data_IF_516693291641
#
_entry.id   IF_516693291641
#
_cell.length_a   1.000
_cell.length_b   1.000
_cell.length_c   1.000
_cell.angle_alpha   90.00
_cell.angle_beta   90.00
_cell.angle_gamma   90.00
#
_symmetry.space_group_name_H-M   'P 1'
#
loop_
_entity.id
_entity.type
_entity.pdbx_description
1 polymer ?
#
# COMPACT_ATOMS: atom_id res chain seq x y z
N UNK A 1 57.09 47.39 31.41
CA UNK A 1 56.08 47.05 30.06
C UNK A 1 56.30 44.97 30.27
N UNK A 2 57.41 44.14 30.87
CA UNK A 2 56.51 42.82 31.10
C UNK A 2 55.57 42.44 31.26
N UNK A 3 54.88 42.85 32.59
CA UNK A 3 53.20 42.78 33.04
C UNK A 3 52.20 43.28 31.86
N UNK A 4 52.11 43.85 31.45
CA UNK A 4 51.42 44.34 30.30
C UNK A 4 51.35 43.15 28.90
N UNK A 5 52.74 42.81 28.69
CA UNK A 5 52.97 41.79 27.51
C UNK A 5 52.31 40.76 27.90
N UNK A 6 52.42 40.47 29.08
CA UNK A 6 51.93 39.25 29.13
C UNK A 6 50.92 38.76 29.65
N UNK A 7 50.13 40.26 30.59
CA UNK A 7 48.58 40.50 30.65
C UNK A 7 47.96 40.07 28.84
N UNK A 8 48.35 40.47 27.95
CA UNK A 8 47.72 40.64 26.12
C UNK A 8 48.40 39.90 25.87
N UNK A 9 49.58 38.81 26.38
CA UNK A 9 49.89 37.04 25.48
C UNK A 9 48.56 36.28 26.03
N UNK A 10 48.49 36.60 27.32
CA UNK A 10 47.49 35.72 27.99
C UNK A 10 45.73 35.77 27.46
N UNK A 11 45.39 36.97 27.35
CA UNK A 11 44.04 37.46 26.81
C UNK A 11 44.34 36.56 24.97
N UNK A 12 45.27 37.14 24.51
CA UNK A 12 45.23 36.58 22.47
C UNK A 12 45.26 35.25 22.68
N UNK A 13 45.72 34.08 23.90
CA UNK A 13 45.31 32.93 23.73
C UNK A 13 44.13 32.16 24.22
N UNK A 14 43.11 32.82 25.31
CA UNK A 14 41.76 32.90 25.36
C UNK A 14 41.55 32.81 24.71
N UNK A 15 41.23 33.89 23.39
CA UNK A 15 40.79 34.35 22.41
C UNK A 15 40.74 33.53 20.86
N UNK A 16 42.39 32.88 20.96
CA UNK A 16 42.43 31.84 19.45
C UNK A 16 41.42 31.13 20.09
N UNK A 17 41.47 30.40 21.60
CA UNK A 17 40.81 29.10 22.16
C UNK A 17 39.02 29.28 21.67
N UNK A 18 38.80 30.14 21.80
CA UNK A 18 37.00 30.31 21.83
C UNK A 18 37.11 30.29 20.01
N UNK A 19 37.76 30.94 19.41
CA UNK A 19 37.76 31.15 17.85
C UNK A 19 37.42 29.73 17.36
N UNK A 20 38.65 28.92 18.05
CA UNK A 20 38.50 27.25 17.24
C UNK A 20 37.61 26.64 17.55
N UNK A 21 36.60 27.04 18.74
CA UNK A 21 35.85 26.19 19.83
C UNK A 21 34.34 26.41 18.55
N UNK A 22 34.23 27.87 18.22
CA UNK A 22 33.17 28.46 17.33
C UNK A 22 33.56 28.02 15.88
N UNK A 23 34.46 27.61 15.52
CA UNK A 23 34.53 26.98 14.19
C UNK A 23 34.48 25.83 14.00
N UNK A 24 34.51 24.40 15.34
CA UNK A 24 34.17 23.29 15.05
C UNK A 24 32.89 23.19 15.33
N UNK A 25 32.29 23.94 16.04
CA UNK A 25 30.94 23.75 16.06
C UNK A 25 29.89 24.32 14.85
N UNK A 26 30.96 25.85 14.02
CA UNK A 26 30.24 26.15 12.99
C UNK A 26 30.34 24.85 11.72
N UNK A 27 31.59 23.96 11.59
CA UNK A 27 32.14 23.04 10.95
C UNK A 27 30.95 21.96 10.94
N UNK A 28 30.95 21.91 12.48
CA UNK A 28 29.93 20.64 12.67
C UNK A 28 28.15 20.75 12.54
N UNK A 29 27.89 22.39 12.55
CA UNK A 29 26.61 22.46 12.24
C UNK A 29 26.35 22.50 10.48
N UNK A 30 27.62 22.87 9.96
CA UNK A 30 27.34 22.73 8.26
C UNK A 30 27.62 21.05 7.88
N UNK A 31 28.38 20.50 8.41
CA UNK A 31 28.16 18.93 8.36
C UNK A 31 26.58 18.34 8.44
N UNK A 32 25.98 19.30 9.69
CA UNK A 32 25.01 18.33 9.46
C UNK A 32 23.77 19.11 8.57
N UNK A 33 23.88 20.68 8.72
CA UNK A 33 22.97 20.64 7.37
C UNK A 33 22.93 19.95 6.07
N UNK A 34 24.55 19.90 5.81
CA UNK A 34 24.79 19.60 4.27
C UNK A 34 24.51 18.18 4.68
N UNK A 35 24.40 17.34 5.55
CA UNK A 35 23.23 15.66 5.55
C UNK A 35 22.01 15.92 5.51
N UNK A 36 21.78 17.03 6.07
CA UNK A 36 20.17 17.22 6.06
C UNK A 36 19.16 17.80 4.74
N UNK A 37 20.51 19.03 4.01
CA UNK A 37 20.14 19.19 2.87
C UNK A 37 19.41 18.72 1.84
N UNK A 38 20.10 17.29 1.39
CA UNK A 38 19.71 16.41 0.55
C UNK A 38 18.28 15.83 0.77
N UNK A 39 17.91 16.02 2.43
CA UNK A 39 17.44 15.09 2.69
C UNK A 39 15.48 16.09 2.68
N UNK A 40 16.12 17.35 2.72
CA UNK A 40 15.57 18.22 3.08
C UNK A 40 14.78 18.95 1.45
N UNK A 41 15.86 19.16 0.51
CA UNK A 41 15.45 19.40 -1.03
C UNK A 41 15.16 18.12 -1.96
N UNK A 42 15.37 16.93 -1.13
CA UNK A 42 14.41 15.61 -1.54
C UNK A 42 13.26 16.14 -1.08
N UNK A 43 12.91 16.46 0.18
CA UNK A 43 11.37 16.58 0.88
C UNK A 43 10.77 17.37 0.49
N UNK A 44 11.51 18.52 0.08
CA UNK A 44 10.67 19.56 -0.80
C UNK A 44 10.52 19.41 -2.24
N UNK A 45 10.97 18.83 -3.37
CA UNK A 45 10.90 18.15 -4.66
C UNK A 45 10.13 17.25 -4.54
N UNK A 46 9.50 16.22 -3.41
CA UNK A 46 9.10 15.89 -2.93
C UNK A 46 7.40 16.25 -2.69
N UNK A 47 7.82 17.02 -1.53
CA UNK A 47 6.29 17.92 -1.04
C UNK A 47 5.61 18.39 -2.95
N UNK A 48 6.62 18.75 -3.85
CA UNK A 48 6.05 19.55 -4.92
C UNK A 48 5.50 18.50 -5.82
N UNK A 49 5.87 17.19 -6.12
CA UNK A 49 5.07 16.13 -6.59
C UNK A 49 4.09 15.77 -5.43
N UNK A 50 4.12 15.72 -4.35
CA UNK A 50 2.84 15.17 -3.40
C UNK A 50 1.69 16.42 -3.72
N UNK A 51 1.76 17.47 -3.60
CA UNK A 51 0.72 18.30 -4.24
C UNK A 51 0.54 18.48 -5.48
N UNK A 52 1.39 18.43 -6.39
CA UNK A 52 0.83 17.99 -7.85
C UNK A 52 -0.10 16.85 -8.03
N UNK A 53 0.48 16.00 -7.06
CA UNK A 53 -0.54 14.31 -6.60
C UNK A 53 -1.98 14.49 -6.24
N UNK A 54 -2.11 16.01 -4.95
CA UNK A 54 -2.87 15.87 -4.35
C UNK A 54 -4.26 16.94 -5.27
N UNK A 55 -3.49 17.82 -5.86
CA UNK A 55 -4.09 19.07 -6.99
C UNK A 55 -4.53 18.08 -8.08
N UNK A 56 -4.16 16.83 -8.58
CA UNK A 56 -4.76 15.79 -9.38
C UNK A 56 -5.43 15.12 -8.81
N UNK A 57 -5.63 14.82 -8.19
CA UNK A 57 -7.26 14.12 -6.96
C UNK A 57 -8.13 15.16 -6.61
N UNK A 58 -7.58 16.47 -6.73
CA UNK A 58 -8.07 17.96 -6.11
C UNK A 58 -9.04 18.62 -7.18
N UNK A 59 -8.21 17.98 -8.69
CA UNK A 59 -9.27 18.48 -10.10
C UNK A 59 -10.48 17.78 -9.95
N UNK A 60 -11.84 18.78 -10.27
CA UNK A 60 -12.98 18.66 -10.21
C UNK A 60 -13.30 16.67 -10.93
N UNK A 61 -13.44 16.11 -10.15
CA UNK A 61 -13.47 15.01 -10.09
C UNK A 61 -15.16 14.47 -10.49
N UNK A 62 -15.57 14.60 -11.53
CA UNK A 62 -16.87 14.77 -12.17
C UNK A 62 -17.50 13.28 -11.40
N UNK A 63 -18.82 13.53 -10.72
CA UNK A 63 -19.82 12.44 -10.70
C UNK A 63 -19.65 11.02 -12.11
N UNK A 64 -19.12 9.74 -12.27
CA UNK A 64 -19.46 9.06 -13.25
C UNK A 64 -20.29 7.69 -12.71
N UNK A 65 -21.20 7.87 -13.89
CA UNK A 65 -22.76 6.89 -13.51
C UNK A 65 -21.94 5.65 -13.94
N UNK A 66 -20.71 5.20 -14.45
CA UNK A 66 -20.50 3.83 -15.08
C UNK A 66 -19.31 3.50 -14.49
N UNK A 67 -18.68 2.39 -14.04
CA UNK A 67 -17.21 1.52 -13.68
C UNK A 67 -16.65 2.08 -14.86
N UNK A 68 -15.10 2.24 -14.63
CA UNK A 68 -13.83 2.06 -15.97
C UNK A 68 -14.34 1.37 -16.70
N UNK A 69 -14.04 1.68 -18.14
CA UNK A 69 -14.99 1.06 -19.00
C UNK A 69 -14.30 -0.44 -19.15
N UNK A 70 -15.27 -1.56 -19.29
CA UNK A 70 -14.35 -3.32 -19.28
C UNK A 70 -13.66 -3.45 -18.48
N UNK A 71 -13.85 -2.86 -17.11
CA UNK A 71 -13.06 -3.10 -15.85
C UNK A 71 -14.57 -3.65 -15.12
N UNK A 72 -13.71 -4.87 -14.47
CA UNK A 72 -14.66 -5.94 -13.07
C UNK A 72 -14.48 -5.05 -12.04
N UNK A 73 -15.28 -5.44 -11.33
CA UNK A 73 -15.24 -5.07 -9.83
C UNK A 73 -14.22 -5.49 -8.80
N UNK A 74 -13.84 -6.85 -9.13
CA UNK A 74 -12.42 -7.30 -8.11
C UNK A 74 -11.00 -6.38 -9.50
N UNK A 75 -11.12 -6.10 -10.33
CA UNK A 75 -9.94 -5.28 -10.98
C UNK A 75 -9.86 -4.12 -10.39
N UNK A 76 -11.24 -3.30 -10.40
CA UNK A 76 -11.42 -1.95 -10.04
C UNK A 76 -10.96 -2.14 -8.68
N UNK A 77 -11.34 -3.00 -7.75
CA UNK A 77 -10.44 -3.07 -6.13
C UNK A 77 -8.91 -3.13 -6.22
N UNK A 78 -8.51 -4.22 -7.04
CA UNK A 78 -7.24 -4.19 -7.13
C UNK A 78 -6.41 -2.93 -7.56
N UNK A 79 -6.96 -2.17 -8.43
CA UNK A 79 -6.47 -1.04 -9.36
C UNK A 79 -6.70 0.39 -7.95
N UNK A 80 -7.91 0.70 -7.11
CA UNK A 80 -8.10 1.10 -6.13
C UNK A 80 -6.96 1.25 -4.12
N UNK A 81 -7.07 0.34 -4.06
CA UNK A 81 -6.35 -0.67 -2.78
C UNK A 81 -4.77 -1.10 -2.82
N UNK A 82 -4.76 -1.52 -4.21
CA UNK A 82 -3.61 -2.43 -4.61
C UNK A 82 -3.52 -3.73 -3.67
N UNK A 83 -4.48 -4.55 -3.21
CA UNK A 83 -4.66 -5.67 -2.29
C UNK A 83 -6.19 -6.16 -3.10
N UNK A 84 -5.97 -7.94 -2.56
CA UNK A 84 -7.13 -8.76 -2.96
C UNK A 84 -7.40 -9.01 -1.88
N UNK A 85 -8.51 -8.76 -1.44
CA UNK A 85 -9.29 -10.16 0.02
C UNK A 85 -10.27 -10.34 -0.62
N UNK A 86 -11.20 -10.85 0.61
CA UNK A 86 -12.31 -11.85 0.25
C UNK A 86 -13.48 -11.04 -0.36
N UNK A 87 -13.30 -9.16 -0.48
CA UNK A 87 -14.65 -8.67 -0.76
C UNK A 87 -14.38 -8.91 -2.21
N UNK A 88 -12.99 -8.92 -2.89
CA UNK A 88 -13.11 -8.79 -4.41
C UNK A 88 -13.56 -10.12 -4.57
N UNK A 89 -13.24 -11.27 -3.89
CA UNK A 89 -14.36 -12.73 -4.40
C UNK A 89 -15.42 -12.62 -4.41
N UNK A 90 -16.11 -12.15 -3.42
CA UNK A 90 -17.22 -11.68 -3.29
C UNK A 90 -18.10 -11.26 -4.63
N UNK A 91 -17.44 -9.67 -4.36
CA UNK A 91 -17.85 -9.19 -5.84
C UNK A 91 -17.94 -10.03 -7.45
N UNK A 92 -16.78 -11.07 -7.48
CA UNK A 92 -16.74 -11.34 -8.88
C UNK A 92 -18.05 -12.58 -8.89
N UNK A 93 -18.25 -12.81 -7.59
CA UNK A 93 -19.44 -14.25 -6.98
C UNK A 93 -20.65 -13.41 -7.74
N UNK A 94 -20.99 -12.02 -7.08
CA UNK A 94 -22.05 -11.21 -7.23
C UNK A 94 -22.06 -10.54 -8.84
N UNK A 95 -21.06 -10.27 -9.14
CA UNK A 95 -21.01 -9.96 -10.93
C UNK A 95 -21.88 -11.20 -11.59
N UNK A 96 -21.20 -12.68 -11.30
CA UNK A 96 -21.37 -13.44 -11.96
C UNK A 96 -23.16 -13.81 -12.10
N UNK A 97 -23.80 -13.49 -10.86
CA UNK A 97 -25.13 -13.52 -10.57
C UNK A 97 -25.84 -12.31 -10.79
N UNK A 98 -25.37 -11.16 -11.54
CA UNK A 98 -25.90 -10.35 -12.18
C UNK A 98 -25.61 -10.88 -13.34
N UNK A 99 -25.00 -11.18 -14.29
CA UNK A 99 -24.78 -11.75 -15.19
C UNK A 99 -26.24 -12.74 -15.65
N UNK A 100 -26.68 -13.67 -14.46
CA UNK A 100 -27.40 -14.64 -14.77
C UNK A 100 -26.62 -15.40 -14.81
N UNK A 101 -25.50 -15.84 -14.71
CA UNK A 101 -24.66 -17.24 -14.49
C UNK A 101 -24.87 -18.35 -13.54
N UNK A 102 -25.07 -17.76 -11.78
CA UNK A 102 -25.35 -18.61 -10.99
C UNK A 102 -26.19 -17.73 -10.14
N UNK A 103 -26.76 -18.15 -9.09
CA UNK A 103 -27.18 -18.06 -8.30
C UNK A 103 -26.88 -17.95 -6.26
N UNK A 104 -26.82 -16.92 -5.94
CA UNK A 104 -26.37 -17.35 -4.21
C UNK A 104 -27.72 -17.75 -3.63
N UNK A 105 -27.46 -19.48 -3.14
CA UNK A 105 -28.23 -19.69 -2.41
C UNK A 105 -27.87 -19.58 -1.08
N UNK A 106 -26.69 -19.55 -0.57
CA UNK A 106 -26.09 -19.35 0.77
C UNK A 106 -24.82 -18.64 0.93
N UNK A 107 -24.13 -18.80 2.12
CA UNK A 107 -22.83 -17.67 2.56
C UNK A 107 -22.03 -18.65 2.08
N UNK A 108 -21.63 -19.85 1.75
CA UNK A 108 -20.92 -20.86 0.65
C UNK A 108 -21.30 -21.34 -0.05
N UNK A 109 -22.45 -20.94 -0.64
CA UNK A 109 -23.49 -22.21 -2.11
C UNK A 109 -24.27 -21.12 -2.44
N UNK A 110 -24.17 -22.01 -3.73
CA UNK A 110 -24.26 -21.52 -5.43
C UNK A 110 -24.93 -22.13 -6.14
N UNK A 111 -26.31 -21.85 -6.58
CA UNK A 111 -26.63 -22.48 -7.79
C UNK A 111 -26.32 -21.90 -9.25
N UNK A 112 -25.97 -23.01 -9.97
CA UNK A 112 -25.64 -22.43 -11.36
C UNK A 112 -27.01 -21.93 -12.19
N UNK A 113 -27.04 -21.45 -12.79
CA UNK A 113 -28.45 -21.23 -13.31
C UNK A 113 -28.19 -21.48 -15.00
N UNK A 114 -27.05 -20.81 -15.65
CA UNK A 114 -27.03 -20.88 -17.37
C UNK A 114 -25.18 -21.41 -16.81
N UNK A 115 -24.81 -22.57 -17.50
CA UNK A 115 -23.26 -23.17 -17.75
C UNK A 115 -22.64 -22.55 -19.41
N UNK A 116 -23.18 -22.16 -20.10
CA UNK A 116 -22.60 -21.37 -21.21
C UNK A 116 -21.94 -19.78 -20.97
N UNK A 117 -23.01 -19.02 -20.12
CA UNK A 117 -22.45 -17.60 -19.20
C UNK A 117 -21.28 -17.97 -18.37
N UNK A 118 -21.38 -19.00 -17.66
CA UNK A 118 -20.25 -19.52 -16.93
C UNK A 118 -19.01 -19.97 -17.42
N UNK A 119 -19.32 -20.48 -18.95
CA UNK A 119 -17.96 -21.01 -19.29
C UNK A 119 -17.26 -19.38 -20.06
N UNK A 120 -17.83 -18.83 -20.39
CA UNK A 120 -17.70 -17.14 -20.51
C UNK A 120 -16.95 -16.45 -19.97
N UNK A 121 -17.32 -16.61 -18.63
CA UNK A 121 -16.89 -15.68 -18.04
C UNK A 121 -15.05 -15.73 -17.51
N UNK A 122 -14.80 -14.65 -17.46
CA UNK A 122 -13.33 -14.30 -16.72
C UNK A 122 -12.74 -15.64 -16.44
N UNK A 123 -11.11 -15.67 -16.14
CA UNK A 123 -10.77 -16.51 -15.48
C UNK A 123 -10.47 -16.11 -13.41
N UNK A 124 -10.53 -14.85 -13.46
CA UNK A 124 -10.91 -14.79 -12.13
C UNK A 124 -12.03 -15.05 -11.43
N UNK A 125 -13.44 -14.77 -12.06
CA UNK A 125 -14.56 -14.63 -11.83
C UNK A 125 -15.19 -16.35 -11.51
N UNK A 126 -14.10 -17.48 -12.39
CA UNK A 126 -14.04 -18.85 -12.33
C UNK A 126 -13.55 -19.28 -10.97
N UNK A 127 -12.45 -18.85 -11.09
CA UNK A 127 -11.91 -18.83 -9.47
C UNK A 127 -12.11 -18.74 -8.20
N UNK A 128 -13.13 -17.42 -7.91
CA UNK A 128 -14.04 -16.82 -7.15
C UNK A 128 -14.75 -17.63 -6.88
N UNK A 129 -15.42 -18.37 -7.82
CA UNK A 129 -16.82 -19.48 -7.50
C UNK A 129 -16.18 -20.52 -6.67
N UNK A 130 -15.04 -21.24 -7.27
CA UNK A 130 -14.41 -22.02 -6.72
C UNK A 130 -13.91 -21.87 -5.12
N UNK A 131 -13.43 -20.40 -5.11
CA UNK A 131 -12.94 -19.89 -3.45
C UNK A 131 -14.44 -20.14 -2.47
N UNK A 132 -15.54 -19.44 -3.02
CA UNK A 132 -16.59 -19.28 -2.27
C UNK A 132 -17.08 -20.46 -2.05
N UNK A 133 -17.22 -21.25 -2.73
CA UNK A 133 -17.85 -22.69 -2.65
C UNK A 133 -16.79 -24.13 -1.79
N UNK A 134 -15.85 -23.53 -1.87
CA UNK A 134 -14.21 -24.77 -1.50
C UNK A 134 -14.47 -23.86 0.33
N UNK A 135 -15.23 -22.80 0.72
CA UNK A 135 -15.00 -22.39 2.28
C UNK A 135 -16.29 -23.68 2.58
N UNK A 136 -17.24 -24.08 1.95
CA UNK A 136 -18.18 -25.56 2.57
C UNK A 136 -16.87 -26.54 2.34
N UNK A 137 -16.22 -26.95 1.79
CA UNK A 137 -15.37 -28.67 2.14
C UNK A 137 -14.95 -28.67 3.41
N UNK A 138 -14.51 -27.99 4.64
CA UNK A 138 -13.60 -28.33 5.80
C UNK A 138 -14.74 -28.63 6.75
N UNK A 139 -15.02 -29.76 6.56
CA UNK A 139 -15.32 -30.39 8.33
C UNK A 139 -15.63 -32.13 7.50
N UNK A 140 -14.85 -33.29 7.70
CA UNK A 140 -13.55 -33.40 8.23
C UNK A 140 -12.33 -33.60 8.05
N UNK A 141 -11.16 -32.98 8.54
CA UNK A 141 -10.51 -33.54 10.34
C UNK A 141 -10.48 -32.78 10.62
N UNK A 142 -10.21 -32.61 12.07
CA UNK A 142 -9.48 -32.56 13.38
C UNK A 142 -8.27 -31.01 13.48
N UNK A 143 -9.05 -30.24 14.60
CA UNK A 143 -7.98 -29.68 15.63
C UNK A 143 -8.66 -28.58 16.48
N UNK A 144 -8.63 -28.31 17.56
CA UNK A 144 -9.23 -28.19 18.65
C UNK A 144 -9.16 -26.48 18.92
N UNK A 145 -9.68 -26.20 19.42
CA UNK A 145 -9.93 -24.75 20.94
C UNK A 145 -10.64 -23.51 20.34
N UNK A 146 -11.95 -23.20 20.44
CA UNK A 146 -12.63 -22.19 20.90
C UNK A 146 -12.49 -21.03 20.22
N UNK A 147 -13.74 -19.74 20.45
CA UNK A 147 -14.94 -19.40 21.21
C UNK A 147 -16.23 -18.90 19.63
N UNK A 148 -17.34 -19.55 20.52
CA UNK A 148 -18.39 -19.76 19.61
C UNK A 148 -19.46 -18.84 20.00
N UNK A 149 -20.35 -18.81 19.24
CA UNK A 149 -21.81 -17.82 18.76
C UNK A 149 -22.97 -18.50 18.20
N UNK A 150 -23.52 -19.19 18.96
CA UNK A 150 -24.83 -19.96 18.93
C UNK A 150 -25.86 -20.22 17.71
N UNK A 151 -26.19 -21.42 16.83
CA UNK A 151 -27.85 -21.39 16.48
C UNK A 151 -28.00 -22.93 16.60
N UNK A 152 -29.04 -23.20 16.91
CA UNK A 152 -29.80 -24.70 16.91
C UNK A 152 -30.51 -25.20 15.94
N UNK A 153 -30.01 -26.28 15.33
CA UNK A 153 -30.34 -27.52 14.60
C UNK A 153 -30.40 -28.69 15.32
N UNK A 154 -31.04 -29.52 15.44
CA UNK A 154 -31.25 -30.95 16.20
C UNK A 154 -31.52 -30.51 17.80
N UNK A 155 -31.45 -29.54 18.11
CA UNK A 155 -31.10 -29.63 19.80
C UNK A 155 -30.18 -29.40 19.94
N UNK A 156 -29.08 -29.01 19.08
CA UNK A 156 -27.62 -28.95 19.30
C UNK A 156 -27.19 -27.21 18.81
N UNK A 157 -26.16 -26.92 19.74
CA UNK A 157 -26.04 -25.45 19.26
C UNK A 157 -24.80 -25.33 18.41
N UNK A 158 -24.97 -24.55 17.08
CA UNK A 158 -23.63 -24.40 16.36
C UNK A 158 -23.51 -23.20 16.02
N UNK A 159 -21.93 -22.62 16.16
CA UNK A 159 -21.54 -21.48 16.02
C UNK A 159 -20.26 -21.59 14.33
N UNK A 160 -20.22 -20.67 13.83
CA UNK A 160 -19.62 -20.66 12.54
C UNK A 160 -18.95 -19.38 12.35
N UNK A 161 -17.19 -19.10 12.58
CA UNK A 161 -16.59 -18.50 11.96
C UNK A 161 -16.03 -18.30 10.86
N UNK A 162 -16.29 -17.05 10.26
CA UNK A 162 -15.20 -17.34 8.81
C UNK A 162 -13.87 -18.04 8.56
N UNK A 163 -13.69 -18.80 8.00
CA UNK A 163 -11.92 -19.05 8.30
C UNK A 163 -11.42 -17.96 7.08
N UNK A 164 -10.49 -16.45 7.67
CA UNK A 164 -9.90 -15.71 7.17
C UNK A 164 -8.40 -16.48 6.97
N UNK A 165 -8.30 -17.34 5.97
CA UNK A 165 -7.04 -16.87 5.06
C UNK A 165 -6.75 -18.08 3.84
N UNK A 166 -8.10 -17.95 2.91
CA UNK A 166 -7.69 -19.00 1.75
C UNK A 166 -6.30 -18.06 0.96
N UNK A 167 -5.37 -18.98 0.61
CA UNK A 167 -4.34 -18.45 -0.28
C UNK A 167 -4.83 -17.98 -1.43
N UNK A 168 -5.19 -16.24 -1.19
CA UNK A 168 -5.98 -15.98 -2.59
C UNK A 168 -4.90 -15.54 -3.69
N UNK A 169 -3.71 -16.21 -3.84
CA UNK A 169 -2.57 -16.16 -5.01
C UNK A 169 -3.19 -16.78 -6.32
N UNK A 170 -3.64 -17.29 -6.67
CA UNK A 170 -4.61 -18.26 -7.75
C UNK A 170 -5.54 -17.02 -8.60
N UNK A 171 -6.07 -16.47 -7.45
CA UNK A 171 -7.24 -15.12 -7.73
C UNK A 171 -6.63 -13.92 -8.15
N UNK A 172 -5.44 -14.02 -6.72
CA UNK A 172 -4.86 -13.00 -6.99
C UNK A 172 -4.08 -12.41 -8.71
N UNK A 173 -3.25 -13.67 -8.86
CA UNK A 173 -2.55 -13.75 -10.11
C UNK A 173 -3.56 -13.69 -11.28
N UNK A 174 -5.09 -14.31 -11.59
CA UNK A 174 -5.39 -14.07 -12.44
C UNK A 174 -5.98 -12.78 -12.79
N UNK A 175 -6.48 -11.60 -11.35
CA UNK A 175 -7.07 -10.60 -11.94
C UNK A 175 -5.83 -9.75 -12.23
N UNK A 176 -4.85 -9.90 -11.82
CA UNK A 176 -3.42 -9.65 -11.86
C UNK A 176 -2.83 -9.60 -13.95
N UNK A 177 -3.14 -11.01 -14.29
CA UNK A 177 -3.16 -11.06 -15.20
C UNK A 177 -3.99 -10.47 -16.45
N UNK A 178 -5.29 -10.35 -16.12
CA UNK A 178 -6.20 -10.04 -16.98
C UNK A 178 -6.14 -7.93 -16.43
N UNK A 179 -5.52 -7.58 -15.75
CA UNK A 179 -5.36 -6.26 -15.88
C UNK A 179 -3.83 -6.10 -16.44
N UNK A 180 -2.84 -7.13 -16.96
CA UNK A 180 -1.72 -6.74 -17.49
C UNK A 180 -2.15 -7.19 -18.61
N UNK A 181 -3.31 -7.62 -19.35
CA UNK A 181 -3.29 -7.30 -20.52
C UNK A 181 -4.37 -6.22 -21.03
N UNK A 182 -5.15 -6.10 -20.78
CA UNK A 182 -5.21 -4.33 -20.62
C UNK A 182 -4.03 -3.23 -20.78
N UNK A 183 -2.78 -3.92 -20.51
CA UNK A 183 -1.61 -3.20 -19.93
C UNK A 183 -1.72 -2.28 -18.81
N UNK A 184 -2.17 -2.86 -17.54
CA UNK A 184 -2.20 -2.25 -15.90
C UNK A 184 -1.10 -3.36 -15.32
N UNK A 185 -0.47 -2.90 -15.09
CA UNK A 185 1.07 -3.47 -14.05
C UNK A 185 0.92 -3.18 -13.23
N UNK A 186 -0.05 -3.98 -11.66
CA UNK A 186 0.19 -3.88 -10.77
C UNK A 186 0.82 -4.57 -9.66
N UNK A 187 1.79 -4.07 -8.71
CA UNK A 187 2.56 -4.81 -7.88
C UNK A 187 1.88 -4.47 -6.39
N UNK A 188 2.32 -5.84 -5.53
CA UNK A 188 1.75 -5.95 -4.32
C UNK A 188 1.71 -4.54 -3.47
N UNK A 189 1.25 -4.27 -2.31
CA UNK A 189 1.61 -3.17 -1.69
C UNK A 189 2.26 -2.94 -1.04
N UNK A 190 3.21 -5.07 -0.57
CA UNK A 190 3.61 -4.95 0.89
C UNK A 190 5.39 -5.14 -0.16
N UNK A 191 5.31 -5.35 -1.33
CA UNK A 191 6.39 -5.68 -2.18
C UNK A 191 7.01 -3.83 -2.41
N UNK A 192 5.77 -3.05 -3.15
CA UNK A 192 6.22 -1.82 -3.41
C UNK A 192 7.17 -1.31 -2.40
N UNK A 193 6.20 -1.23 -1.52
CA UNK A 193 6.63 -0.78 0.08
C UNK A 193 8.17 -0.76 0.60
N UNK A 194 8.70 -2.52 0.28
CA UNK A 194 9.71 -2.75 0.28
C UNK A 194 10.86 -2.17 -0.72
N UNK A 195 10.31 -2.29 -1.54
CA UNK A 195 11.63 -1.91 -2.61
C UNK A 195 11.65 -0.25 -2.38
N UNK A 196 10.96 0.35 -2.20
CA UNK A 196 11.00 1.48 -1.46
C UNK A 196 11.70 1.98 -0.11
N UNK A 197 11.38 1.03 0.80
CA UNK A 197 12.06 1.20 1.97
C UNK A 197 13.40 0.81 1.60
N UNK A 198 14.07 0.10 0.66
CA UNK A 198 15.24 -0.36 0.32
C UNK A 198 15.73 0.61 -0.39
N UNK A 199 15.34 1.31 -1.67
CA UNK A 199 16.03 2.05 -2.45
C UNK A 199 15.95 3.90 -1.50
N UNK A 200 15.09 4.05 -0.12
CA UNK A 200 15.76 5.18 0.55
C UNK A 200 16.67 4.94 1.33
N UNK A 201 17.00 3.22 1.83
CA UNK A 201 17.78 2.65 2.67
C UNK A 201 19.29 3.38 1.88
N UNK A 202 19.82 2.29 0.79
CA UNK A 202 20.63 2.69 -0.42
C UNK A 202 21.18 4.03 -0.35
N UNK A 203 19.93 4.99 -0.94
CA UNK A 203 20.44 6.45 -0.90
C UNK A 203 20.53 7.27 0.34
N UNK A 204 20.69 6.67 1.52
CA UNK A 204 21.07 7.00 3.15
C UNK A 204 21.93 6.43 3.34
N UNK A 205 22.70 5.18 2.68
CA UNK A 205 23.67 4.69 2.73
C UNK A 205 24.73 5.08 2.36
N UNK A 206 24.50 5.99 0.95
CA UNK A 206 25.63 6.56 0.53
C UNK A 206 25.96 8.08 0.99
N UNK A 207 25.21 8.69 1.66
CA UNK A 207 25.51 10.29 2.57
C UNK A 207 27.13 9.85 2.96
N UNK A 208 27.47 8.96 3.59
CA UNK A 208 28.84 8.71 4.34
C UNK A 208 29.80 8.61 2.93
N UNK A 209 29.64 8.31 1.50
CA UNK A 209 30.30 8.71 0.50
C UNK A 209 30.94 10.05 0.30
N UNK A 210 29.95 10.78 0.90
CA UNK A 210 30.43 12.38 0.88
C UNK A 210 31.78 12.68 1.53
N UNK A 211 32.35 12.07 2.83
CA UNK A 211 33.16 12.02 3.38
C UNK A 211 34.53 11.84 2.49
N UNK A 212 34.34 11.26 1.05
CA UNK A 212 35.86 10.70 0.97
C UNK A 212 35.68 11.57 -0.41
N UNK A 213 35.16 13.17 -0.73
CA UNK A 213 35.87 14.31 -1.28
C UNK A 213 36.03 15.60 -0.19
N UNK A 214 36.24 15.17 1.22
CA UNK A 214 36.99 15.89 1.81
C UNK A 214 38.61 15.79 1.91
N UNK A 215 39.71 16.68 2.26
CA UNK A 215 41.12 16.22 2.16
C UNK A 215 41.28 15.79 3.89
N UNK A 216 41.49 14.41 3.56
CA UNK A 216 41.25 13.67 4.89
C UNK A 216 43.10 13.70 5.32
N UNK A 217 43.61 13.79 6.52
CA UNK A 217 44.76 14.09 7.49
C UNK A 217 44.77 12.55 7.92
N UNK A 218 44.86 11.28 7.68
CA UNK A 218 44.82 10.26 8.69
C UNK A 218 46.03 9.97 8.85
N UNK A 219 46.71 9.79 10.07
CA UNK A 219 48.17 9.38 10.50
C UNK A 219 48.87 10.22 10.22
N UNK A 220 49.17 11.47 10.10
CA UNK A 220 49.29 12.58 9.97
C UNK A 220 50.14 12.72 8.14
N UNK A 221 49.20 11.91 7.51
CA UNK A 221 49.77 12.00 5.86
C UNK A 221 48.70 12.83 5.54
N UNK A 222 48.38 13.91 4.82
CA UNK A 222 47.76 14.42 3.85
C UNK A 222 47.33 13.69 2.41
N UNK A 223 46.18 13.69 2.12
CA UNK A 223 45.43 13.04 0.98
C UNK A 223 44.73 13.74 0.14
N UNK A 224 45.18 14.27 -1.01
CA UNK A 224 45.06 15.14 -1.97
C UNK A 224 43.51 15.05 -2.15
N UNK A 225 42.59 15.45 -2.36
CA UNK A 225 41.23 15.12 -2.64
C UNK A 225 40.86 14.59 -4.04
N UNK A 226 40.20 13.82 -3.97
CA UNK A 226 39.66 12.57 -4.96
C UNK A 226 41.16 11.71 -5.55
N UNK A 227 42.23 11.77 -4.59
CA UNK A 227 43.20 10.69 -5.11
C UNK A 227 42.56 9.29 -4.70
N UNK A 228 43.28 8.00 -5.24
CA UNK A 228 43.13 7.20 -5.28
C UNK A 228 42.61 6.17 -3.87
N UNK A 229 43.61 7.12 -3.26
CA UNK A 229 43.66 6.47 -1.53
C UNK A 229 42.36 7.16 -0.49
N UNK A 230 41.75 8.47 -0.70
CA UNK A 230 40.95 8.68 -0.69
C UNK A 230 39.57 8.04 -0.66
N UNK A 231 39.49 7.87 -2.12
CA UNK A 231 38.47 7.00 -2.74
C UNK A 231 38.21 5.61 -1.82
N UNK A 232 39.09 5.27 -1.71
CA UNK A 232 39.31 4.02 -1.16
C UNK A 232 39.28 3.52 -0.10
N UNK A 233 39.74 4.84 1.04
CA UNK A 233 39.13 4.87 2.28
C UNK A 233 37.80 5.53 2.50
N UNK A 234 37.59 6.46 1.62
CA UNK A 234 36.04 6.82 1.59
C UNK A 234 34.90 5.39 1.44
N UNK A 235 35.51 4.47 1.15
CA UNK A 235 34.79 3.24 0.58
C UNK A 235 34.65 2.51 1.50
N UNK A 236 35.74 2.36 2.29
CA UNK A 236 36.20 1.16 3.47
C UNK A 236 34.75 2.02 4.79
N UNK A 237 35.19 3.08 5.03
CA UNK A 237 34.31 3.69 5.89
C UNK A 237 32.92 4.03 5.61
N UNK A 238 32.24 4.31 4.20
CA UNK A 238 31.00 4.08 3.75
C UNK A 238 30.70 2.46 4.03
N UNK A 239 31.38 1.32 3.66
CA UNK A 239 30.71 0.10 3.95
C UNK A 239 30.98 0.19 5.69
N UNK A 240 31.77 0.32 6.51
CA UNK A 240 32.01 -0.04 7.84
C UNK A 240 31.08 0.59 8.69
N UNK A 241 30.79 2.04 7.98
CA UNK A 241 29.81 2.83 8.84
C UNK A 241 28.29 2.49 8.03
N UNK A 242 28.47 2.09 7.25
CA UNK A 242 26.91 1.68 6.04
C UNK A 242 26.60 -0.18 7.09
N UNK A 243 27.30 -0.48 7.21
CA UNK A 243 27.03 -1.85 7.92
C UNK A 243 26.85 -1.56 9.58
N UNK A 244 27.28 -1.14 9.99
CA UNK A 244 27.28 -0.56 11.48
C UNK A 244 25.99 0.22 11.99
N UNK A 245 25.63 1.16 10.96
CA UNK A 245 24.73 1.70 10.82
C UNK A 245 23.33 1.57 10.30
N UNK A 246 23.15 0.47 9.78
CA UNK A 246 22.48 -0.04 8.81
C UNK A 246 20.76 -0.36 9.46
N UNK A 247 20.81 -0.60 10.50
CA UNK A 247 19.65 -1.19 11.46
C UNK A 247 18.85 0.20 11.66
N UNK A 248 19.73 1.58 11.81
CA UNK A 248 19.24 2.86 11.83
C UNK A 248 18.66 3.67 10.87
N UNK A 249 19.41 3.23 9.55
CA UNK A 249 19.00 3.19 8.32
C UNK A 249 17.87 2.59 7.44
N UNK A 250 17.42 1.04 8.18
CA UNK A 250 16.11 0.88 8.13
C UNK A 250 15.08 1.37 8.97
N UNK A 251 15.18 1.59 10.21
CA UNK A 251 14.21 2.35 10.72
C UNK A 251 14.17 4.18 10.51
N UNK A 252 15.23 4.90 9.76
CA UNK A 252 14.39 6.09 9.04
C UNK A 252 13.95 5.81 7.98
N UNK A 253 14.47 5.19 7.29
CA UNK A 253 13.61 4.17 5.88
C UNK A 253 12.09 3.98 6.17
N UNK A 254 12.14 3.52 7.40
CA UNK A 254 10.75 3.10 7.92
C UNK A 254 9.61 4.33 8.03
N UNK A 255 10.29 4.85 8.75
CA UNK A 255 9.29 6.23 9.22
C UNK A 255 9.71 7.18 8.13
N UNK A 256 9.97 7.34 7.09
CA UNK A 256 10.03 7.85 6.06
C UNK A 256 9.03 7.30 5.35
N UNK A 257 8.79 6.36 4.59
CA UNK A 257 7.77 5.68 3.79
C UNK A 257 6.96 5.58 4.76
N UNK A 258 6.69 5.76 5.95
CA UNK A 258 4.99 5.51 7.06
C UNK A 258 4.77 6.41 6.51
N UNK A 259 5.36 8.17 7.22
CA UNK A 259 5.08 9.59 6.98
C UNK A 259 4.54 9.41 5.48
N UNK A 260 4.58 9.60 4.54
CA UNK A 260 4.77 9.53 3.19
C UNK A 260 3.39 8.56 2.67
N UNK A 261 3.27 7.65 2.95
CA UNK A 261 2.23 6.91 2.72
C UNK A 261 0.66 7.47 3.59
N UNK A 262 1.13 8.13 4.56
CA UNK A 262 -0.02 9.02 5.50
C UNK A 262 -0.20 10.53 4.58
N UNK A 263 1.01 10.79 4.39
CA UNK A 263 0.62 12.42 3.39
C UNK A 263 -0.06 12.42 1.39
N UNK A 264 1.07 10.89 1.37
CA UNK A 264 0.76 11.35 -0.59
C UNK A 264 -0.28 10.30 -0.47
N UNK A 265 -0.97 9.58 0.15
CA UNK A 265 -1.69 8.27 0.07
C UNK A 265 -1.09 6.81 -0.35
N UNK A 266 -1.58 6.22 -1.58
CA UNK A 266 -1.56 5.15 -2.00
C UNK A 266 -1.22 5.27 -3.85
N UNK A 267 -1.60 6.37 -3.83
CA UNK A 267 -1.12 7.40 -5.47
C UNK A 267 0.23 7.52 -6.08
N UNK A 268 1.20 7.58 -4.77
CA UNK A 268 2.95 7.78 -5.39
C UNK A 268 3.39 6.13 -5.57
N UNK A 269 2.59 5.31 -5.45
CA UNK A 269 2.92 3.78 -5.70
C UNK A 269 2.36 3.22 -7.02
N UNK A 270 0.79 4.20 -7.68
CA UNK A 270 0.27 3.95 -9.11
C UNK A 270 1.46 4.13 -10.80
N UNK A 271 1.26 3.21 -11.38
CA UNK A 271 2.39 3.43 -12.62
C UNK A 271 1.81 4.55 -13.00
N UNK A 272 2.10 5.37 -14.09
CA UNK A 272 1.42 6.49 -14.69
C UNK A 272 0.18 6.30 -15.23
N UNK A 273 -0.19 4.99 -16.05
CA UNK A 273 -1.12 4.42 -16.64
C UNK A 273 -2.44 3.96 -15.27
N UNK A 274 -2.31 3.62 -14.17
CA UNK A 274 -2.91 3.64 -13.05
C UNK A 274 -3.54 4.99 -12.88
N UNK A 275 -2.47 6.27 -12.69
CA UNK A 275 -3.02 7.53 -12.37
C UNK A 275 -3.97 8.13 -13.25
N UNK A 276 -4.17 7.79 -14.80
CA UNK A 276 -4.59 8.46 -15.65
C UNK A 276 -6.24 8.26 -15.72
N UNK A 277 -6.54 7.00 -15.16
CA UNK A 277 -7.83 6.10 -15.15
C UNK A 277 -8.14 6.67 -13.37
N UNK A 278 -7.85 6.93 -12.77
CA UNK A 278 -7.87 6.92 -11.08
C UNK A 278 -9.24 8.23 -10.91
N UNK A 279 -8.86 9.21 -11.87
CA UNK A 279 -10.25 9.91 -11.28
C UNK A 279 -11.09 9.15 -11.77
N UNK A 280 -11.47 8.48 -12.84
CA UNK A 280 -12.77 7.58 -13.28
C UNK A 280 -13.03 6.62 -12.34
N UNK A 281 -12.44 5.84 -11.48
CA UNK A 281 -12.33 4.99 -10.62
C UNK A 281 -13.13 5.98 -9.16
N UNK A 282 -12.64 7.20 -9.06
CA UNK A 282 -12.96 7.98 -7.78
C UNK A 282 -14.15 8.56 -7.94
N UNK A 283 -14.73 9.06 -8.94
CA UNK A 283 -15.70 9.35 -9.99
C UNK A 283 -17.11 8.84 -9.88
N UNK A 284 -16.91 7.21 -10.41
CA UNK A 284 -17.84 6.05 -10.08
C UNK A 284 -17.77 6.02 -8.43
N UNK A 285 -17.02 5.71 -7.69
CA UNK A 285 -17.24 5.42 -6.36
C UNK A 285 -17.91 6.69 -5.27
N UNK A 286 -17.91 8.07 -5.90
CA UNK A 286 -18.04 8.90 -5.88
C UNK A 286 -20.02 8.74 -5.77
N UNK A 287 -19.89 8.53 -7.22
CA UNK A 287 -21.15 8.16 -7.69
C UNK A 287 -22.01 7.63 -6.97
N UNK A 288 -21.39 6.04 -6.31
CA UNK A 288 -21.75 4.99 -5.62
C UNK A 288 -22.01 5.58 -4.43
N UNK A 289 -21.57 6.23 -3.63
CA UNK A 289 -21.57 6.72 -2.33
C UNK A 289 -23.12 7.43 -2.35
N UNK A 290 -23.10 8.72 -3.18
CA UNK A 290 -23.78 9.80 -3.15
C UNK A 290 -25.33 9.31 -3.45
N UNK A 291 -25.45 8.55 -4.55
CA UNK A 291 -26.60 8.31 -5.51
C UNK A 291 -27.14 6.73 -5.18
N UNK A 292 -26.18 6.09 -5.53
CA UNK A 292 -26.25 4.60 -5.61
C UNK A 292 -26.47 3.65 -4.21
N UNK A 293 -25.98 3.89 -3.46
CA UNK A 293 -25.55 3.44 -2.18
C UNK A 293 -27.04 3.04 -1.54
N UNK A 294 -27.98 3.84 -1.46
CA UNK A 294 -29.81 3.87 -0.85
C UNK A 294 -29.97 2.84 -1.83
N UNK A 295 -30.35 2.59 -3.17
CA UNK A 295 -30.98 2.00 -3.58
C UNK A 295 -30.34 0.54 -3.72
N UNK A 296 -28.74 0.35 -3.47
CA UNK A 296 -28.60 -1.24 -3.38
C UNK A 296 -28.82 -1.66 -2.13
N UNK A 297 -28.50 -0.69 -0.92
CA UNK A 297 -29.38 -1.70 0.12
C UNK A 297 -31.22 -1.68 0.63
N UNK A 298 -31.61 -0.92 -0.31
CA UNK A 298 -33.19 -0.88 -0.29
C UNK A 298 -33.40 -2.23 -1.29
N UNK A 299 -32.62 -2.32 -2.16
CA UNK A 299 -33.07 -3.54 -3.18
C UNK A 299 -32.34 -5.00 -2.64
N UNK A 300 -31.51 -4.66 -1.58
CA UNK A 300 -30.56 -6.01 -0.90
C UNK A 300 -31.62 -6.14 0.49
N UNK A 301 -33.06 -6.07 0.16
CA UNK A 301 -34.15 -5.75 1.75
C UNK A 301 -35.45 -6.64 0.91
N UNK A 302 -34.95 -6.96 -0.59
CA UNK A 302 -36.23 -7.94 -1.46
C UNK A 302 -35.72 -9.28 -1.15
N UNK A 303 -36.41 -10.14 -1.19
CA UNK A 303 -35.83 -11.72 -1.48
C UNK A 303 -35.97 -11.95 -2.37
N UNK A 304 -36.35 -11.59 -3.84
CA UNK A 304 -35.90 -12.30 -5.00
C UNK A 304 -35.43 -11.52 -5.57
N UNK A 305 -34.60 -10.23 -4.99
CA UNK A 305 -34.24 -9.23 -5.98
C UNK A 305 -32.66 -9.57 -6.14
N UNK A 306 -32.54 -9.59 -7.94
CA UNK A 306 -30.96 -9.81 -8.09
C UNK A 306 -30.19 -8.26 -7.77
N UNK A 307 -28.95 -8.53 -7.56
CA UNK A 307 -27.96 -7.84 -7.11
C UNK A 307 -28.12 -6.83 -8.39
N UNK A 308 -28.16 -5.59 -8.15
CA UNK A 308 -27.27 -5.00 -9.26
C UNK A 308 -26.61 -4.92 -9.77
N UNK A 309 -26.06 -4.14 -10.88
CA UNK A 309 -24.71 -4.25 -10.99
C UNK A 309 -23.80 -3.18 -10.36
N UNK A 310 -24.16 -2.11 -9.78
CA UNK A 310 -23.48 -1.32 -8.87
C UNK A 310 -23.00 -2.30 -7.60
N UNK A 311 -23.52 -2.69 -6.83
CA UNK A 311 -23.80 -3.90 -5.20
C UNK A 311 -22.19 -4.33 -5.56
N UNK A 312 -21.62 -5.29 -6.31
CA UNK A 312 -20.37 -5.80 -6.81
C UNK A 312 -19.12 -4.68 -6.45
N UNK A 313 -19.50 -3.72 -6.95
CA UNK A 313 -18.29 -2.41 -7.12
C UNK A 313 -18.72 -1.76 -5.51
N UNK A 314 -19.51 -1.32 -4.94
CA UNK A 314 -19.64 -1.21 -3.89
C UNK A 314 -19.02 -1.59 -2.78
N UNK A 315 -19.23 -2.82 -2.84
CA UNK A 315 -18.46 -4.26 -1.70
C UNK A 315 -17.25 -3.82 -1.90
N UNK A 316 -16.22 -3.87 -3.09
CA UNK A 316 -14.85 -3.39 -3.07
C UNK A 316 -14.02 -1.68 -2.72
N UNK A 317 -15.23 -1.41 -2.85
CA UNK A 317 -14.68 0.38 -2.32
C UNK A 317 -14.90 -0.07 -0.83
N UNK A 318 -15.73 -1.03 0.15
CA UNK A 318 -15.62 -0.81 1.14
C UNK A 318 -16.93 -0.52 2.09
N UNK A 319 -18.39 -0.20 0.80
CA UNK A 319 -19.63 -0.17 1.34
C UNK A 319 -20.56 -1.09 2.11
N UNK A 320 -21.28 -0.99 3.02
CA UNK A 320 -22.43 -1.73 3.18
C UNK A 320 -23.41 -1.62 2.65
N UNK A 321 -23.30 -2.93 1.98
CA UNK A 321 -24.64 -3.12 1.03
C UNK A 321 -25.47 -3.99 1.50
N UNK A 322 -25.41 -4.07 2.50
CA UNK A 322 -26.61 -5.27 3.66
C UNK A 322 -26.25 -6.76 2.66
N UNK A 323 -25.42 -7.25 1.45
CA UNK A 323 -25.62 -8.10 0.69
C UNK A 323 -25.80 -9.97 1.43
N UNK A 324 -24.85 -9.73 2.96
CA UNK A 324 -25.11 -10.31 3.71
C UNK A 324 -26.30 -11.25 4.15
N UNK A 325 -27.27 -10.09 4.67
CA UNK A 325 -28.76 -10.12 4.63
C UNK A 325 -29.22 -10.92 4.19
N UNK A 326 -29.36 -10.01 2.42
CA UNK A 326 -29.90 -10.85 1.62
C UNK A 326 -29.64 -12.10 1.16
N UNK A 327 -27.89 -12.99 1.32
CA UNK A 327 -27.86 -14.27 1.26
C UNK A 327 -28.54 -14.78 2.50
N UNK A 328 -28.73 -14.56 3.74
CA UNK A 328 -29.01 -15.51 4.77
C UNK A 328 -30.27 -15.27 4.29
N UNK A 329 -31.47 -14.51 4.27
CA UNK A 329 -32.58 -14.52 4.13
C UNK A 329 -33.01 -15.43 2.87
N UNK A 330 -32.10 -15.70 1.44
CA UNK A 330 -32.37 -16.52 0.25
C UNK A 330 -31.83 -18.08 1.38
N UNK A 331 -31.06 -17.72 1.99
CA UNK A 331 -30.60 -19.56 2.59
C UNK A 331 -32.00 -19.67 3.65
N UNK A 332 -32.82 -18.98 4.00
CA UNK A 332 -33.69 -19.45 5.25
C UNK A 332 -34.86 -19.88 4.26
N UNK A 333 -35.15 -19.33 2.86
CA UNK A 333 -36.17 -19.58 2.02
C UNK A 333 -36.32 -20.71 1.62
N UNK A 334 -34.68 -21.30 1.30
CA UNK A 334 -34.43 -22.67 0.22
C UNK A 334 -34.85 -23.66 1.46
N UNK A 335 -34.52 -23.57 2.88
CA UNK A 335 -34.64 -24.91 4.03
C UNK A 335 -36.22 -24.94 4.09
#
# INVERSE_FOLDING_TARGET
>A
MDSIAATISASTDDFSGYIIILLFFFVLFFIVFLLFSPVILFAARVRRKATQIANERAGTIISQFEPPQGMTAAEVGLLYDMEVDTKEVIASVLELEHMGALRITGMNSVKILDTSKLALAKEHQKIAVEFFTKSNKNQPDVIQDTNQISAFVNGKEYSFTIPVSHNLTSFTAAVRHELSQKGFVVDDFRRQRRKRIARTVFIISLLPMIFAFLPTNWNGVEYGPLSLYSIFTGLIVTFGLGFLLFPVYLLIAYIVVKFWIKHAGKYWLYTKKIRQIWPEIEGFRIFLETVDLDNIQFEAQGDDAFMTKSAPYAIVFGYDTKWENLIKRRSSSSS
#
